data_IF_028476138944
#
_entry.id   IF_028476138944
#
_cell.length_a   1.000
_cell.length_b   1.000
_cell.length_c   1.000
_cell.angle_alpha   90.00
_cell.angle_beta   90.00
_cell.angle_gamma   90.00
#
_symmetry.space_group_name_H-M   'P 1'
#
loop_
_entity.id
_entity.type
_entity.pdbx_description
1 polymer ?
#
# COMPACT_ATOMS: atom_id res chain seq x y z
N UNK A 1 -16.14 48.93 -19.16
CA UNK A 1 -16.89 50.18 -20.01
C UNK A 1 -15.91 50.54 -21.57
N UNK A 2 -16.00 49.71 -22.62
CA UNK A 2 -17.71 49.56 -23.06
C UNK A 2 -17.63 50.92 -23.73
N UNK A 3 -17.96 50.89 -25.16
CA UNK A 3 -18.44 51.96 -25.73
C UNK A 3 -17.46 52.69 -26.43
N UNK A 4 -17.54 53.03 -27.69
CA UNK A 4 -16.75 53.75 -29.15
C UNK A 4 -15.81 53.08 -29.54
N UNK A 5 -15.87 52.12 -30.18
CA UNK A 5 -14.79 51.60 -31.01
C UNK A 5 -15.57 51.34 -32.70
N UNK A 6 -16.94 52.21 -32.56
CA UNK A 6 -17.82 51.99 -33.89
C UNK A 6 -17.39 53.54 -34.59
N UNK A 7 -17.21 55.00 -33.55
CA UNK A 7 -16.66 56.27 -34.13
C UNK A 7 -15.75 56.47 -35.12
N UNK A 8 -14.71 55.69 -35.33
CA UNK A 8 -13.23 55.58 -35.34
C UNK A 8 -13.06 55.26 -37.26
N UNK A 9 -14.14 54.78 -37.77
CA UNK A 9 -14.66 54.00 -39.55
C UNK A 9 -14.86 55.33 -40.13
N UNK A 10 -15.84 56.79 -39.53
CA UNK A 10 -16.57 57.50 -40.01
C UNK A 10 -16.02 58.81 -40.18
N UNK A 11 -14.87 58.78 -39.66
CA UNK A 11 -14.30 60.59 -39.84
C UNK A 11 -12.83 60.48 -40.65
N UNK A 12 -12.68 59.75 -41.14
CA UNK A 12 -11.03 59.69 -41.94
C UNK A 12 -11.49 59.51 -43.71
N UNK A 13 -12.87 59.14 -44.03
CA UNK A 13 -13.48 59.20 -44.92
C UNK A 13 -13.41 60.19 -45.74
N UNK A 14 -13.69 61.51 -44.83
CA UNK A 14 -14.88 62.46 -45.37
C UNK A 14 -13.95 63.43 -45.51
N UNK A 15 -12.82 63.78 -45.18
CA UNK A 15 -11.34 64.96 -45.61
C UNK A 15 -10.91 64.95 -46.79
N UNK A 16 -10.48 63.81 -47.69
CA UNK A 16 -10.14 63.78 -49.18
C UNK A 16 -10.91 64.21 -49.99
N UNK A 17 -12.28 64.83 -49.65
CA UNK A 17 -13.18 65.22 -50.74
C UNK A 17 -13.82 66.71 -50.47
N UNK A 18 -13.04 67.37 -50.08
CA UNK A 18 -12.89 68.75 -50.27
C UNK A 18 -11.79 69.31 -50.66
N UNK A 19 -11.45 69.72 -51.66
CA UNK A 19 -10.51 70.76 -52.52
C UNK A 19 -10.35 70.34 -54.26
N UNK A 20 -10.54 71.51 -55.43
CA UNK A 20 -10.64 71.57 -56.21
C UNK A 20 -10.86 70.66 -57.38
N UNK A 21 -11.98 71.27 -57.60
CA UNK A 21 -12.77 72.54 -58.17
C UNK A 21 -12.62 72.00 -59.91
N UNK A 22 -13.74 72.03 -60.10
CA UNK A 22 -14.81 72.84 -61.71
C UNK A 22 -14.05 72.46 -63.15
N UNK A 23 -14.57 71.16 -63.91
CA UNK A 23 -15.15 71.91 -65.61
C UNK A 23 -16.44 71.09 -65.59
N UNK A 24 -16.91 71.32 -66.58
CA UNK A 24 -18.47 70.64 -67.82
C UNK A 24 -18.99 69.42 -67.48
N UNK A 25 -20.30 69.80 -66.85
CA UNK A 25 -21.34 69.11 -67.34
C UNK A 25 -21.11 68.40 -68.52
N UNK A 26 -21.19 67.01 -68.15
CA UNK A 26 -21.60 66.19 -69.91
C UNK A 26 -22.07 65.65 -69.39
N UNK A 27 -23.52 64.77 -69.41
CA UNK A 27 -24.16 63.69 -68.98
C UNK A 27 -23.10 62.16 -69.74
N UNK A 28 -22.95 62.08 -69.15
CA UNK A 28 -22.50 60.28 -70.01
C UNK A 28 -22.68 58.94 -69.58
N UNK A 29 -24.19 58.53 -69.76
CA UNK A 29 -24.76 57.38 -69.53
C UNK A 29 -23.91 55.92 -69.18
N UNK A 30 -22.74 56.21 -69.23
CA UNK A 30 -22.24 54.30 -69.71
C UNK A 30 -21.49 54.20 -68.22
N UNK A 31 -21.63 54.69 -67.00
CA UNK A 31 -20.64 54.62 -66.00
C UNK A 31 -21.76 53.98 -65.10
N UNK A 32 -23.11 53.91 -65.19
CA UNK A 32 -23.77 52.55 -64.36
C UNK A 32 -23.96 51.49 -64.67
N UNK A 33 -23.72 51.21 -66.11
CA UNK A 33 -23.84 49.64 -66.54
C UNK A 33 -22.98 48.95 -66.11
N UNK A 34 -21.73 49.38 -65.62
CA UNK A 34 -20.81 48.78 -65.00
C UNK A 34 -20.64 48.76 -63.34
N UNK A 35 -21.33 49.13 -62.78
CA UNK A 35 -21.17 49.82 -61.23
C UNK A 35 -21.80 48.59 -60.24
N UNK A 36 -23.18 47.63 -61.42
CA UNK A 36 -23.41 46.50 -60.53
C UNK A 36 -22.54 45.18 -60.47
N UNK A 37 -21.43 45.14 -62.05
CA UNK A 37 -20.65 43.89 -61.99
C UNK A 37 -19.54 44.48 -61.57
N UNK A 38 -19.15 45.93 -60.75
CA UNK A 38 -17.96 45.91 -60.16
C UNK A 38 -18.25 46.00 -58.62
N UNK A 39 -19.51 46.08 -58.32
CA UNK A 39 -19.68 45.99 -56.93
C UNK A 39 -19.76 44.52 -56.69
N UNK A 40 -20.47 43.67 -57.73
CA UNK A 40 -20.74 42.31 -57.39
C UNK A 40 -19.56 40.93 -57.27
N UNK A 41 -18.56 41.52 -58.35
CA UNK A 41 -16.98 41.57 -58.36
C UNK A 41 -16.25 41.87 -56.61
N UNK A 42 -16.22 43.14 -56.07
CA UNK A 42 -15.64 43.57 -55.54
C UNK A 42 -16.41 42.73 -54.11
N UNK A 43 -17.34 42.01 -53.83
CA UNK A 43 -18.75 41.92 -52.80
C UNK A 43 -17.90 40.07 -52.66
N UNK A 44 -17.94 39.34 -53.80
CA UNK A 44 -17.35 38.12 -54.65
C UNK A 44 -15.95 38.05 -54.38
N UNK A 45 -15.18 38.72 -54.35
CA UNK A 45 -13.26 38.95 -53.69
C UNK A 45 -13.39 39.19 -52.61
N UNK A 46 -14.48 39.35 -51.70
CA UNK A 46 -14.58 40.15 -50.38
C UNK A 46 -14.69 38.86 -49.11
N UNK A 47 -16.13 38.17 -49.97
CA UNK A 47 -16.82 36.83 -49.59
C UNK A 47 -15.92 35.53 -50.02
N UNK A 48 -15.15 35.60 -51.04
CA UNK A 48 -14.17 34.15 -51.24
C UNK A 48 -13.38 33.98 -50.04
N UNK A 49 -13.21 34.79 -49.13
CA UNK A 49 -11.91 34.29 -48.26
C UNK A 49 -13.07 33.61 -46.56
N UNK A 50 -14.50 34.32 -47.13
CA UNK A 50 -15.53 33.47 -45.76
C UNK A 50 -16.18 32.21 -46.24
N UNK A 51 -16.18 31.74 -47.79
CA UNK A 51 -16.38 30.71 -48.25
C UNK A 51 -15.16 29.53 -47.81
N UNK A 52 -16.13 28.65 -47.02
CA UNK A 52 -15.13 27.08 -46.43
C UNK A 52 -14.79 27.55 -45.18
N UNK A 53 -15.01 29.02 -44.86
CA UNK A 53 -14.48 29.11 -42.97
C UNK A 53 -14.71 28.39 -42.55
N UNK A 54 -16.10 27.66 -42.12
CA UNK A 54 -16.95 26.55 -41.23
C UNK A 54 -16.30 25.59 -41.20
N UNK A 55 -15.82 24.75 -42.54
CA UNK A 55 -15.21 24.56 -42.72
C UNK A 55 -14.09 23.71 -42.43
N UNK A 56 -12.93 24.92 -42.57
CA UNK A 56 -11.58 24.85 -42.15
C UNK A 56 -11.39 25.05 -40.47
N UNK A 57 -12.50 25.81 -39.80
CA UNK A 57 -12.76 26.04 -38.18
C UNK A 57 -13.22 24.93 -37.70
N UNK A 58 -13.99 23.76 -38.38
CA UNK A 58 -14.23 22.71 -38.35
C UNK A 58 -13.25 21.48 -38.31
N UNK A 59 -12.59 21.44 -39.04
CA UNK A 59 -11.33 21.17 -39.39
C UNK A 59 -9.97 21.58 -38.34
N UNK A 60 -10.38 22.61 -37.85
CA UNK A 60 -9.35 23.01 -36.97
C UNK A 60 -9.90 22.36 -35.57
N UNK A 61 -10.70 22.82 -35.18
CA UNK A 61 -11.59 22.35 -34.28
C UNK A 61 -11.31 21.11 -33.84
N UNK A 62 -11.75 19.85 -34.78
CA UNK A 62 -11.28 18.26 -34.72
C UNK A 62 -9.80 17.88 -34.19
N UNK A 63 -9.16 18.49 -35.36
CA UNK A 63 -7.62 18.42 -35.01
C UNK A 63 -7.17 18.57 -33.82
N UNK A 64 -7.58 19.90 -32.86
CA UNK A 64 -7.21 20.06 -31.97
C UNK A 64 -7.97 19.46 -31.09
N UNK A 65 -9.06 18.90 -30.94
CA UNK A 65 -9.91 18.16 -29.99
C UNK A 65 -8.99 16.10 -30.35
N UNK A 66 -9.10 15.67 -31.31
CA UNK A 66 -8.81 14.36 -31.44
C UNK A 66 -7.70 13.96 -30.50
N UNK A 67 -5.99 14.78 -30.00
CA UNK A 67 -5.39 14.67 -28.98
C UNK A 67 -6.20 14.80 -27.89
N UNK A 68 -6.60 15.12 -27.82
CA UNK A 68 -7.39 15.66 -26.03
C UNK A 68 -8.01 14.62 -25.80
N UNK A 69 -9.00 13.79 -26.92
CA UNK A 69 -10.08 12.72 -26.68
C UNK A 69 -8.60 11.34 -26.40
N UNK A 70 -7.89 11.44 -27.46
CA UNK A 70 -6.71 10.22 -27.11
C UNK A 70 -6.28 10.47 -25.63
N UNK A 71 -5.79 11.09 -25.33
CA UNK A 71 -5.67 11.32 -23.34
C UNK A 71 -6.16 11.07 -22.95
N UNK A 72 -7.50 11.09 -23.11
CA UNK A 72 -8.56 11.42 -22.13
C UNK A 72 -8.83 9.86 -22.19
N UNK A 73 -8.85 9.10 -23.38
CA UNK A 73 -8.88 7.50 -23.23
C UNK A 73 -7.65 6.72 -22.81
N UNK A 74 -6.63 7.42 -22.69
CA UNK A 74 -5.24 6.97 -21.92
C UNK A 74 -5.02 7.03 -20.40
N UNK A 75 -6.30 8.40 -20.12
CA UNK A 75 -6.49 8.40 -18.35
C UNK A 75 -7.28 7.20 -18.10
N UNK A 76 -8.34 7.28 -18.51
CA UNK A 76 -9.55 6.46 -18.69
C UNK A 76 -8.87 4.79 -18.29
N UNK A 77 -9.34 4.32 -17.01
CA UNK A 77 -8.75 3.01 -16.53
C UNK A 77 -7.46 3.15 -15.69
N UNK A 78 -6.89 4.21 -15.80
CA UNK A 78 -5.77 4.50 -15.04
C UNK A 78 -5.57 4.31 -13.75
N UNK A 79 -6.78 4.61 -13.10
CA UNK A 79 -6.92 4.19 -11.63
C UNK A 79 -6.95 3.30 -11.26
N UNK A 80 -7.87 2.36 -12.38
CA UNK A 80 -7.74 0.79 -11.50
C UNK A 80 -6.40 0.24 -12.13
N UNK A 81 -5.75 0.44 -13.11
CA UNK A 81 -4.39 0.11 -13.10
C UNK A 81 -3.41 0.29 -12.29
N UNK A 82 -3.70 1.55 -11.35
CA UNK A 82 -2.87 1.74 -10.06
C UNK A 82 -3.19 1.01 -8.89
N UNK A 83 -4.44 1.11 -8.82
CA UNK A 83 -5.49 0.38 -7.95
C UNK A 83 -4.67 -1.24 -7.92
N UNK A 84 -4.89 -1.88 -9.06
CA UNK A 84 -4.28 -3.21 -9.50
C UNK A 84 -2.82 -3.23 -9.27
N UNK A 85 -1.98 -2.50 -9.63
CA UNK A 85 -0.44 -2.41 -9.46
C UNK A 85 -0.23 -2.07 -7.95
N UNK A 86 -0.48 -1.53 -7.38
CA UNK A 86 -0.42 -0.98 -5.62
C UNK A 86 -0.92 -2.25 -4.99
N UNK A 87 -1.99 -2.93 -5.58
CA UNK A 87 -2.59 -4.06 -4.57
C UNK A 87 -1.41 -5.70 -4.88
N UNK A 88 -1.11 -5.50 -5.98
CA UNK A 88 0.22 -6.37 -6.02
C UNK A 88 1.09 -6.38 -5.07
N UNK A 89 1.58 -5.20 -5.91
CA UNK A 89 3.03 -4.60 -4.79
C UNK A 89 2.80 -5.03 -3.36
N UNK A 90 1.43 -4.87 -2.95
CA UNK A 90 1.47 -5.02 -0.87
C UNK A 90 1.00 -6.47 -0.92
N UNK A 91 1.88 -7.39 -2.02
CA UNK A 91 0.78 -8.80 -1.92
C UNK A 91 1.79 -9.13 -0.66
N UNK A 92 3.16 -8.95 -0.75
CA UNK A 92 4.32 -9.28 0.38
C UNK A 92 4.27 -8.47 1.73
N UNK A 93 3.58 -7.54 1.33
CA UNK A 93 3.13 -6.71 3.38
C UNK A 93 1.76 -7.83 4.02
N UNK A 94 0.96 -7.95 3.18
CA UNK A 94 -0.35 -8.53 3.27
C UNK A 94 0.41 -9.84 3.42
N UNK A 95 0.86 -10.68 2.68
CA UNK A 95 1.13 -12.30 3.42
C UNK A 95 2.02 -12.04 4.52
N UNK A 96 2.70 -10.86 5.21
CA UNK A 96 2.94 -10.74 6.86
C UNK A 96 1.96 -11.03 7.20
N UNK A 97 0.59 -9.88 7.32
CA UNK A 97 -0.40 -10.25 7.87
C UNK A 97 -1.08 -11.65 7.94
N UNK A 98 -1.38 -11.97 7.27
CA UNK A 98 -1.47 -13.15 7.04
C UNK A 98 -1.11 -14.27 7.62
N UNK A 99 0.57 -14.36 7.74
CA UNK A 99 1.33 -15.47 8.78
C UNK A 99 1.18 -14.89 9.89
N UNK A 100 0.94 -13.97 10.38
CA UNK A 100 0.79 -13.51 11.70
C UNK A 100 -0.77 -14.14 12.32
N UNK A 101 -1.78 -13.84 11.36
CA UNK A 101 -2.57 -14.68 11.88
C UNK A 101 -3.43 -15.58 11.82
N UNK A 102 -2.45 -16.85 10.78
CA UNK A 102 -1.73 -18.62 10.79
C UNK A 102 -1.13 -18.41 11.94
N UNK A 103 0.03 -17.63 12.87
CA UNK A 103 0.34 -18.06 13.46
C UNK A 103 0.11 -18.67 14.88
N UNK A 104 -0.99 -16.74 15.03
CA UNK A 104 -1.03 -16.51 16.26
C UNK A 104 -2.72 -17.28 16.43
N UNK A 105 -3.45 -18.01 15.66
CA UNK A 105 -4.36 -18.88 15.67
C UNK A 105 -5.83 -17.90 14.97
N UNK A 106 -5.29 -16.76 14.21
CA UNK A 106 -6.86 -15.69 14.15
C UNK A 106 -7.38 -16.78 13.07
N UNK A 107 -8.72 -16.57 13.31
CA UNK A 107 -9.85 -17.24 12.47
C UNK A 107 -9.57 -18.84 12.85
N UNK A 108 -9.33 -19.28 13.25
CA UNK A 108 -8.95 -20.57 13.26
C UNK A 108 -8.17 -21.53 14.53
N UNK A 109 -7.39 -22.21 14.36
CA UNK A 109 -6.58 -22.78 15.47
C UNK A 109 -4.95 -23.30 14.92
N UNK A 110 -4.33 -22.68 15.66
CA UNK A 110 -2.44 -22.90 15.62
C UNK A 110 -2.21 -24.02 16.79
N UNK A 111 -1.85 -25.24 16.45
CA UNK A 111 -0.64 -25.71 17.22
C UNK A 111 0.57 -25.36 16.60
N UNK A 112 1.51 -25.02 17.92
CA UNK A 112 2.81 -24.78 17.66
C UNK A 112 3.92 -25.97 18.40
N UNK A 113 4.29 -26.46 17.57
CA UNK A 113 5.69 -27.47 18.49
C UNK A 113 6.95 -26.89 18.70
N UNK A 114 7.54 -26.50 19.74
CA UNK A 114 8.98 -25.84 19.97
C UNK A 114 9.74 -27.03 20.11
N UNK A 115 10.91 -26.79 19.26
CA UNK A 115 11.55 -27.83 19.16
C UNK A 115 13.65 -27.36 19.43
N UNK A 116 14.06 -28.22 20.83
CA UNK A 116 13.97 -29.41 20.59
C UNK A 116 13.44 -30.21 21.63
N UNK A 117 12.79 -29.10 22.76
CA UNK A 117 11.76 -29.55 23.84
C UNK A 117 10.48 -30.57 23.35
N UNK A 118 10.07 -30.08 22.23
CA UNK A 118 8.57 -30.72 21.76
C UNK A 118 7.82 -30.35 22.70
N UNK A 119 7.70 -28.82 23.15
CA UNK A 119 6.69 -28.32 23.95
C UNK A 119 5.73 -27.91 22.92
N UNK A 120 4.49 -28.56 23.03
CA UNK A 120 3.09 -27.76 22.29
C UNK A 120 2.29 -26.82 23.15
N UNK A 121 1.80 -25.76 22.24
CA UNK A 121 0.97 -25.05 22.60
C UNK A 121 -0.13 -24.54 21.62
N UNK A 122 -1.75 -24.58 22.06
CA UNK A 122 -2.70 -24.31 20.98
C UNK A 122 -2.81 -22.50 21.27
N UNK A 123 -3.07 -21.74 19.77
CA UNK A 123 -2.81 -20.79 19.97
C UNK A 123 -4.12 -20.25 19.31
N UNK A 124 -5.09 -19.90 19.67
CA UNK A 124 -6.58 -19.56 19.39
C UNK A 124 -6.98 -17.95 19.79
N UNK A 125 -7.21 -17.24 18.84
CA UNK A 125 -7.05 -15.30 18.64
C UNK A 125 -5.85 -14.70 19.70
N UNK A 126 -4.60 -15.16 19.59
CA UNK A 126 -3.57 -15.00 19.89
C UNK A 126 -3.21 -15.29 21.31
N UNK A 127 -4.21 -15.99 22.05
CA UNK A 127 -3.74 -16.22 22.91
C UNK A 127 -3.06 -17.62 23.12
N UNK A 128 -1.78 -17.92 23.87
CA UNK A 128 -1.34 -19.23 23.86
C UNK A 128 -2.50 -19.90 24.70
N UNK A 129 -2.50 -21.50 24.84
CA UNK A 129 -2.83 -22.64 25.68
C UNK A 129 -2.04 -24.00 26.00
N UNK A 130 -2.06 -24.55 26.70
CA UNK A 130 -1.54 -25.64 27.36
C UNK A 130 -2.73 -26.89 27.10
N UNK A 131 -2.53 -27.93 26.67
CA UNK A 131 -3.48 -28.61 26.46
C UNK A 131 -2.97 -29.91 27.60
N UNK A 132 -4.15 -30.30 28.62
CA UNK A 132 -3.51 -31.16 29.42
C UNK A 132 -3.79 -32.47 29.49
N UNK A 133 -4.28 -32.96 28.35
CA UNK A 133 -4.30 -33.72 27.35
C UNK A 133 -3.63 -34.30 25.97
N UNK A 134 -3.74 -35.12 25.51
CA UNK A 134 -3.62 -35.08 24.06
C UNK A 134 -3.71 -33.98 23.02
N UNK A 135 -2.92 -33.42 21.78
CA UNK A 135 -3.41 -32.60 20.89
C UNK A 135 -3.79 -33.38 19.62
N UNK A 136 -5.18 -33.45 19.29
CA UNK A 136 -5.00 -33.82 17.57
C UNK A 136 -4.45 -32.59 17.22
N UNK A 137 -3.75 -33.43 16.28
CA UNK A 137 -2.95 -32.68 15.26
C UNK A 137 -3.68 -31.97 13.71
N UNK A 138 -4.75 -32.73 13.98
CA UNK A 138 -5.61 -32.97 12.14
C UNK A 138 -6.60 -31.92 12.87
N UNK A 139 -6.74 -31.53 13.95
CA UNK A 139 -8.40 -30.97 14.22
C UNK A 139 -8.23 -30.07 15.15
N UNK A 140 -6.83 -29.63 15.46
CA UNK A 140 -6.42 -29.00 16.72
C UNK A 140 -7.20 -28.75 17.79
N UNK A 141 -8.06 -30.23 17.84
CA UNK A 141 -8.61 -30.16 19.55
C UNK A 141 -7.81 -30.78 20.50
N UNK A 142 -8.10 -30.17 21.87
CA UNK A 142 -7.54 -31.40 23.29
C UNK A 142 -8.22 -32.12 23.53
N UNK A 143 -7.65 -33.22 24.36
CA UNK A 143 -8.76 -34.30 24.68
C UNK A 143 -8.66 -34.50 26.02
N UNK A 144 -8.27 -32.96 26.63
CA UNK A 144 -8.72 -33.09 27.93
C UNK A 144 -8.59 -31.59 28.51
N UNK A 145 -8.39 -30.70 29.53
CA UNK A 145 -8.43 -29.56 29.68
C UNK A 145 -7.77 -28.18 28.91
N UNK A 146 -8.16 -27.33 28.45
CA UNK A 146 -7.45 -25.87 28.05
C UNK A 146 -7.08 -25.26 28.46
N UNK A 147 -5.71 -24.99 28.89
CA UNK A 147 -5.59 -24.31 30.44
C UNK A 147 -4.87 -22.98 29.61
N UNK A 148 -4.86 -21.86 30.02
CA UNK A 148 -4.14 -20.53 29.26
C UNK A 148 -3.05 -20.64 30.24
N UNK A 149 -1.65 -20.87 28.79
CA UNK A 149 -0.53 -20.40 29.35
C UNK A 149 0.34 -19.20 29.73
N UNK A 150 0.41 -19.02 31.33
CA UNK A 150 0.81 -18.01 31.94
C UNK A 150 2.25 -18.15 32.23
N UNK A 151 3.09 -16.80 32.29
CA UNK A 151 4.05 -16.63 33.22
C UNK A 151 3.93 -15.72 33.84
N UNK A 152 4.35 -16.39 35.50
CA UNK A 152 4.33 -15.55 36.38
C UNK A 152 6.01 -15.31 36.86
N UNK A 153 6.19 -14.48 37.97
CA UNK A 153 7.88 -14.24 38.68
C UNK A 153 8.33 -15.98 39.07
N UNK A 154 7.68 -17.00 39.26
CA UNK A 154 8.15 -17.90 39.65
C UNK A 154 8.04 -19.35 38.66
N UNK A 155 7.56 -18.73 37.15
CA UNK A 155 7.99 -19.60 36.23
C UNK A 155 9.31 -20.11 35.84
N UNK A 156 9.66 -21.20 35.11
CA UNK A 156 11.05 -21.35 35.10
C UNK A 156 11.77 -20.58 34.14
N UNK A 157 12.91 -20.29 34.00
CA UNK A 157 13.50 -19.56 33.17
C UNK A 157 13.04 -19.63 31.45
N UNK A 158 13.47 -21.57 31.51
CA UNK A 158 12.96 -22.34 30.12
C UNK A 158 11.59 -21.19 29.43
N UNK A 159 10.43 -21.21 30.26
CA UNK A 159 9.11 -20.53 29.88
C UNK A 159 9.09 -19.61 29.08
N UNK A 160 10.25 -18.91 29.93
CA UNK A 160 10.84 -17.59 28.79
C UNK A 160 11.06 -17.73 27.16
N UNK A 161 11.34 -18.58 26.93
CA UNK A 161 11.73 -18.66 25.42
C UNK A 161 10.97 -19.36 24.50
N UNK A 162 9.39 -19.19 25.00
CA UNK A 162 8.40 -19.20 24.43
C UNK A 162 7.72 -18.29 23.84
N UNK A 163 8.03 -17.14 24.56
CA UNK A 163 7.17 -15.57 24.47
C UNK A 163 8.14 -14.70 23.14
N UNK A 164 7.56 -13.79 22.55
CA UNK A 164 7.74 -13.49 21.44
C UNK A 164 8.34 -12.37 21.65
N UNK A 165 7.82 -11.11 22.81
CA UNK A 165 7.59 -9.88 22.90
C UNK A 165 9.28 -9.66 23.76
N UNK A 166 9.92 -8.99 22.61
CA UNK A 166 11.22 -8.55 23.51
C UNK A 166 11.63 -7.31 23.08
N UNK A 167 12.94 -6.76 23.95
CA UNK A 167 13.43 -5.15 23.65
C UNK A 167 14.94 -6.62 23.28
N UNK A 168 16.10 -5.38 22.90
CA UNK A 168 17.75 -5.67 23.23
C UNK A 168 18.06 -4.19 23.26
N UNK A 169 19.15 -4.56 24.27
CA UNK A 169 19.75 -3.31 24.60
C UNK A 169 20.92 -3.54 25.06
N UNK A 170 22.05 -2.86 24.53
CA UNK A 170 23.50 -3.16 25.14
C UNK A 170 23.90 -4.55 25.45
N UNK A 171 23.86 -5.56 24.26
CA UNK A 171 23.87 -7.26 24.40
C UNK A 171 22.36 -7.99 25.92
N UNK A 172 21.73 -6.82 26.13
CA UNK A 172 20.98 -7.69 27.28
C UNK A 172 19.68 -8.11 26.24
N UNK A 173 18.83 -8.40 26.60
CA UNK A 173 17.32 -8.94 26.04
C UNK A 173 16.21 -8.57 27.60
N UNK A 174 15.61 -8.14 27.16
CA UNK A 174 14.22 -8.18 27.77
C UNK A 174 12.93 -9.01 27.19
N UNK A 175 12.85 -9.76 27.65
CA UNK A 175 11.63 -10.40 27.57
C UNK A 175 9.93 -10.17 28.28
N UNK A 176 9.20 -9.75 27.52
CA UNK A 176 7.47 -9.90 28.43
C UNK A 176 6.36 -10.57 27.92
N UNK A 177 5.15 -10.74 28.31
CA UNK A 177 4.38 -11.55 27.87
C UNK A 177 3.20 -10.91 26.91
N UNK A 178 3.16 -9.14 27.40
CA UNK A 178 2.06 -8.60 26.18
C UNK A 178 3.19 -7.22 25.79
N UNK A 179 4.12 -7.45 26.31
CA UNK A 179 4.94 -5.78 25.69
C UNK A 179 6.14 -5.38 27.00
N UNK A 180 7.44 -5.16 26.34
CA UNK A 180 8.56 -4.72 27.30
C UNK A 180 8.98 -3.18 26.64
N UNK A 181 8.97 -2.32 27.80
CA UNK A 181 9.40 -0.88 27.88
C UNK A 181 10.87 -1.88 28.31
N UNK A 182 11.95 -0.77 28.17
CA UNK A 182 13.36 -0.62 28.26
C UNK A 182 13.35 0.99 28.53
N UNK A 183 13.84 1.02 29.68
CA UNK A 183 15.10 2.20 29.94
C UNK A 183 16.39 2.02 30.42
N UNK A 184 17.47 2.83 30.24
CA UNK A 184 18.45 2.92 30.07
C UNK A 184 19.17 3.90 30.78
N UNK A 185 19.65 3.90 32.47
CA UNK A 185 19.58 5.08 32.83
C UNK A 185 21.32 4.84 33.75
N UNK A 186 22.08 5.89 33.47
CA UNK A 186 23.90 5.21 34.34
C UNK A 186 23.88 3.73 34.37
N UNK A 187 24.31 3.48 32.84
CA UNK A 187 24.70 2.03 32.45
C UNK A 187 23.49 0.72 33.36
N UNK A 188 22.72 1.20 34.46
CA UNK A 188 21.54 0.00 34.54
C UNK A 188 20.29 0.15 33.53
N UNK A 189 19.93 -0.81 33.33
CA UNK A 189 18.76 -1.30 32.35
C UNK A 189 17.67 -2.15 33.09
N UNK A 190 16.73 -1.00 32.36
CA UNK A 190 15.60 -1.61 33.52
C UNK A 190 14.37 -2.15 32.63
N UNK A 191 14.21 -3.70 32.76
CA UNK A 191 13.01 -3.85 32.08
C UNK A 191 11.62 -3.85 32.57
N UNK A 192 10.56 -3.27 32.09
CA UNK A 192 9.19 -2.97 32.39
C UNK A 192 7.82 -3.07 31.11
N UNK A 193 7.25 -4.45 31.99
CA UNK A 193 6.08 -5.44 31.16
C UNK A 193 5.09 -3.93 30.88
N UNK A 194 4.37 -4.55 29.99
CA UNK A 194 3.36 -3.06 30.09
C UNK A 194 2.54 -3.77 31.13
N UNK A 195 1.47 -3.16 31.75
CA UNK A 195 0.74 -3.03 32.72
C UNK A 195 1.36 -4.26 34.08
N UNK A 196 2.08 -3.82 33.77
CA UNK A 196 3.37 -4.78 35.20
C UNK A 196 3.68 -6.04 34.83
N UNK A 197 3.07 -6.23 33.73
CA UNK A 197 3.42 -7.94 33.43
C UNK A 197 4.71 -8.52 34.06
N UNK A 198 5.13 -9.66 34.28
CA UNK A 198 6.05 -9.97 34.61
C UNK A 198 7.07 -9.88 33.23
N UNK A 199 8.70 -10.08 33.66
CA UNK A 199 9.58 -9.43 32.64
C UNK A 199 10.81 -10.78 33.13
N UNK A 200 11.45 -10.86 31.85
CA UNK A 200 12.75 -11.61 31.83
C UNK A 200 13.98 -10.75 31.99
N UNK A 201 14.88 -10.70 32.19
CA UNK A 201 16.40 -10.16 31.79
C UNK A 201 17.19 -10.64 31.70
N UNK A 202 18.32 -11.02 30.92
CA UNK A 202 19.16 -11.84 30.26
C UNK A 202 20.36 -10.85 29.48
N UNK A 203 21.66 -11.88 29.62
CA UNK A 203 22.61 -11.36 28.79
C UNK A 203 21.91 -11.88 27.17
N UNK A 204 22.14 -11.57 26.46
CA UNK A 204 21.58 -11.96 24.93
C UNK A 204 22.32 -13.51 25.25
N UNK A 205 23.76 -13.47 24.96
CA UNK A 205 24.34 -15.16 25.34
C UNK A 205 23.67 -16.01 25.90
N UNK A 206 23.36 -15.80 27.33
CA UNK A 206 22.96 -16.72 28.24
C UNK A 206 21.38 -16.88 27.69
N UNK A 207 20.51 -15.93 27.29
CA UNK A 207 19.71 -15.96 26.61
C UNK A 207 19.58 -17.40 25.32
N UNK A 208 20.68 -16.95 24.87
CA UNK A 208 20.74 -17.95 23.55
C UNK A 208 21.20 -19.21 23.76
N UNK A 209 22.11 -19.13 25.21
CA UNK A 209 22.49 -20.98 25.23
C UNK A 209 21.03 -21.35 26.02
N UNK A 210 20.56 -21.00 26.60
CA UNK A 210 19.32 -21.33 27.48
C UNK A 210 17.87 -21.54 26.32
N UNK A 211 17.70 -20.98 25.24
CA UNK A 211 16.69 -21.10 24.59
C UNK A 211 16.88 -22.23 23.14
N UNK A 212 18.41 -22.40 22.87
CA UNK A 212 18.61 -23.49 22.32
C UNK A 212 18.39 -24.63 21.98
N UNK A 213 18.47 -25.08 23.73
CA UNK A 213 18.26 -26.25 23.93
C UNK A 213 16.88 -26.67 23.92
N UNK A 214 15.83 -25.66 24.26
CA UNK A 214 14.21 -25.62 24.29
C UNK A 214 13.42 -25.31 22.84
N UNK A 215 13.49 -24.53 22.23
CA UNK A 215 13.38 -23.42 21.44
C UNK A 215 14.19 -22.97 20.19
N UNK A 216 14.59 -23.54 19.71
CA UNK A 216 15.80 -23.50 18.39
C UNK A 216 14.64 -23.14 17.22
N UNK A 217 13.77 -24.29 17.58
CA UNK A 217 12.86 -23.75 15.97
C UNK A 217 11.38 -24.11 16.32
N UNK A 218 10.35 -23.99 15.44
CA UNK A 218 9.10 -24.14 16.26
C UNK A 218 8.13 -24.26 14.38
N UNK A 219 7.59 -25.44 14.10
CA UNK A 219 6.63 -25.85 13.69
C UNK A 219 5.09 -25.07 14.07
N UNK A 220 4.43 -24.70 12.83
CA UNK A 220 3.32 -24.66 13.28
C UNK A 220 2.11 -24.97 12.28
N UNK A 221 1.21 -25.18 12.88
CA UNK A 221 0.15 -26.30 12.42
C UNK A 221 -1.36 -25.64 12.20
N UNK A 222 -1.40 -24.39 11.28
CA UNK A 222 -2.70 -23.83 11.20
C UNK A 222 -3.71 -24.34 10.31
N UNK A 223 -4.79 -24.54 11.31
CA UNK A 223 -6.18 -25.04 10.91
C UNK A 223 -6.91 -24.02 10.90
N UNK A 224 -7.57 -23.72 9.81
CA UNK A 224 -8.60 -22.67 9.45
C UNK A 224 -10.12 -23.36 9.56
N UNK A 225 -10.78 -21.83 10.35
CA UNK A 225 -12.29 -22.25 10.90
C UNK A 225 -13.50 -21.46 9.82
N UNK A 226 -13.35 -22.50 8.71
CA UNK A 226 -14.00 -21.95 7.30
C UNK A 226 -15.38 -20.98 7.95
N UNK A 227 -16.23 -21.07 9.05
CA UNK A 227 -16.88 -20.33 9.90
C UNK A 227 -16.71 -19.03 9.77
N UNK A 228 -15.58 -19.00 10.37
CA UNK A 228 -14.94 -17.06 11.11
C UNK A 228 -14.44 -16.63 9.55
N UNK A 229 -15.07 -15.30 9.89
CA UNK A 229 -14.83 -14.47 8.16
C UNK A 229 -13.10 -14.14 8.11
N UNK A 230 -12.31 -14.34 9.63
CA UNK A 230 -11.02 -13.71 9.44
C UNK A 230 -10.18 -14.78 9.41
N UNK A 231 -10.96 -16.10 8.72
CA UNK A 231 -9.77 -17.31 8.50
C UNK A 231 -9.01 -16.76 7.70
N UNK A 232 -7.94 -17.63 7.47
CA UNK A 232 -6.83 -17.48 6.13
C UNK A 232 -7.48 -18.60 5.31
N UNK A 233 -7.77 -17.98 3.98
CA UNK A 233 -7.91 -19.09 3.15
C UNK A 233 -7.01 -20.35 2.80
N UNK A 234 -6.95 -21.25 2.76
CA UNK A 234 -6.07 -22.47 2.74
C UNK A 234 -6.59 -22.96 1.72
N UNK A 235 -5.60 -23.32 0.23
CA UNK A 235 -4.87 -22.96 -0.30
C UNK A 235 -4.67 -20.76 -0.41
N UNK A 236 -4.43 -20.17 -0.22
CA UNK A 236 -4.21 -18.71 -0.09
C UNK A 236 -3.70 -18.19 -1.70
N UNK A 237 -4.58 -17.03 -1.99
CA UNK A 237 -4.68 -16.45 -3.15
C UNK A 237 -3.49 -15.92 -3.29
N UNK A 238 -2.50 -15.53 -2.24
CA UNK A 238 -1.41 -14.63 -2.49
C UNK A 238 -0.63 -15.44 -2.33
N UNK A 239 0.22 -15.58 -3.57
CA UNK A 239 1.68 -16.38 -3.32
C UNK A 239 2.75 -16.26 -2.60
N UNK A 240 2.77 -15.27 -2.13
CA UNK A 240 3.83 -15.36 -0.63
C UNK A 240 3.27 -15.60 0.88
N UNK A 241 2.03 -16.38 1.12
CA UNK A 241 1.52 -17.41 1.75
C UNK A 241 2.01 -18.72 1.35
N UNK A 242 2.79 -19.56 2.22
CA UNK A 242 3.41 -20.39 1.96
C UNK A 242 3.03 -21.66 2.95
N UNK A 243 2.43 -23.00 2.38
CA UNK A 243 2.01 -23.99 3.36
C UNK A 243 2.56 -25.17 2.64
N UNK A 244 3.62 -25.58 3.43
CA UNK A 244 4.72 -26.64 3.03
C UNK A 244 3.81 -28.08 2.40
N UNK A 245 3.17 -28.24 3.14
CA UNK A 245 1.70 -28.86 2.96
C UNK A 245 0.86 -29.11 1.98
N UNK A 246 0.65 -29.92 1.00
CA UNK A 246 -0.47 -29.76 -0.27
C UNK A 246 -1.97 -30.17 0.18
N UNK A 247 -2.52 -29.68 1.61
CA UNK A 247 -3.82 -30.09 2.43
C UNK A 247 -4.16 -28.83 2.12
N UNK A 248 -6.09 -29.08 1.95
CA UNK A 248 -6.69 -27.96 2.31
C UNK A 248 -7.05 -27.07 3.04
N UNK A 249 -6.87 -28.12 4.08
CA UNK A 249 -7.37 -27.90 5.90
C UNK A 249 -6.32 -27.67 6.59
N UNK A 250 -5.46 -28.01 6.18
CA UNK A 250 -4.22 -27.56 7.19
C UNK A 250 -2.89 -26.75 6.55
N UNK A 251 -2.00 -25.74 6.93
CA UNK A 251 -1.24 -25.33 6.70
C UNK A 251 -0.32 -25.33 7.31
N UNK A 252 0.77 -26.31 7.16
CA UNK A 252 2.42 -26.39 7.91
C UNK A 252 3.25 -25.20 7.58
N UNK A 253 3.96 -24.45 8.44
CA UNK A 253 5.03 -23.69 8.18
C UNK A 253 6.25 -23.90 9.51
N UNK A 254 7.70 -23.68 9.03
CA UNK A 254 8.55 -23.60 10.37
C UNK A 254 8.82 -21.85 10.30
N UNK A 255 9.38 -21.60 11.88
CA UNK A 255 10.00 -20.42 11.76
C UNK A 255 11.39 -21.30 12.97
N UNK A 256 12.42 -20.68 12.35
CA UNK A 256 13.57 -20.66 13.23
C UNK A 256 13.22 -19.30 14.30
N UNK A 257 14.06 -19.90 15.52
CA UNK A 257 14.28 -18.20 16.44
C UNK A 257 15.33 -17.36 16.07
N UNK A 258 15.07 -16.67 15.40
CA UNK A 258 16.07 -15.24 14.59
C UNK A 258 16.36 -14.83 15.60
N UNK A 259 16.68 -14.93 17.00
CA UNK A 259 17.61 -14.48 18.14
C UNK A 259 18.83 -15.60 18.31
N UNK A 260 17.99 -16.84 18.19
CA UNK A 260 19.62 -18.03 18.20
C UNK A 260 20.27 -17.76 16.66
N UNK A 261 19.33 -17.39 15.39
CA UNK A 261 20.30 -17.77 14.18
C UNK A 261 21.05 -16.24 13.75
N UNK A 262 21.53 -15.31 14.84
CA UNK A 262 22.51 -14.07 14.44
C UNK A 262 23.59 -14.22 14.09
N UNK A 263 24.19 -15.03 13.40
CA UNK A 263 25.27 -15.31 12.83
C UNK A 263 24.97 -15.71 10.85
N UNK A 264 24.25 -14.84 10.51
CA UNK A 264 24.31 -14.77 8.73
C UNK A 264 23.51 -13.49 8.01
N UNK A 265 24.82 -13.19 7.19
CA UNK A 265 24.51 -12.15 5.89
C UNK A 265 23.84 -12.73 4.95
N UNK A 266 22.82 -13.09 4.89
CA UNK A 266 22.52 -13.11 2.89
C UNK A 266 21.12 -12.61 2.78
N UNK A 267 20.33 -11.82 2.53
CA UNK A 267 19.90 -11.51 1.08
C UNK A 267 18.26 -12.74 1.31
N UNK A 268 17.52 -12.23 2.36
CA UNK A 268 16.29 -12.80 2.34
C UNK A 268 15.61 -12.12 3.57
N UNK A 269 14.04 -11.16 2.82
CA UNK A 269 13.53 -10.50 3.60
C UNK A 269 13.74 -10.81 5.10
N UNK A 270 14.24 -9.88 6.23
CA UNK A 270 14.34 -10.32 7.64
C UNK A 270 13.00 -9.42 7.69
N UNK A 271 11.65 -10.20 8.58
CA UNK A 271 10.96 -9.23 9.09
C UNK A 271 11.08 -9.69 10.68
N UNK A 272 11.62 -8.46 11.03
CA UNK A 272 11.42 -8.47 12.24
C UNK A 272 10.58 -8.41 13.11
N UNK A 273 10.44 -9.68 13.95
CA UNK A 273 9.20 -9.47 14.64
C UNK A 273 9.42 -8.45 16.11
N UNK A 274 9.08 -7.25 15.75
CA UNK A 274 9.01 -6.24 16.70
C UNK A 274 7.93 -6.66 17.14
N UNK A 275 7.86 -7.23 18.45
CA UNK A 275 6.52 -7.43 19.62
C UNK A 275 5.97 -6.14 19.76
N UNK A 276 4.76 -5.61 18.90
CA UNK A 276 4.18 -4.63 18.97
C UNK A 276 4.93 -3.58 19.04
N UNK A 277 6.19 -2.96 18.42
CA UNK A 277 6.74 -1.76 18.30
C UNK A 277 7.43 -1.56 16.79
N UNK A 278 6.87 -1.48 16.09
CA UNK A 278 6.74 -0.89 15.06
C UNK A 278 8.24 0.07 14.71
N UNK A 279 9.32 0.02 15.24
CA UNK A 279 10.17 1.11 14.48
C UNK A 279 10.65 1.26 13.32
N UNK A 280 9.67 2.14 12.23
CA UNK A 280 10.21 2.20 10.91
C UNK A 280 11.29 3.39 10.99
N UNK A 281 12.40 3.02 10.98
CA UNK A 281 13.18 4.21 10.69
C UNK A 281 13.70 4.04 9.38
N UNK A 282 12.72 5.23 8.83
CA UNK A 282 12.89 5.70 6.75
C UNK A 282 14.27 6.60 6.96
N UNK A 283 15.08 6.14 6.41
CA UNK A 283 16.81 6.41 6.54
C UNK A 283 16.22 7.21 5.59
N UNK A 284 15.91 9.17 5.54
CA UNK A 284 16.09 9.79 4.69
C UNK A 284 17.30 10.61 4.76
N UNK A 285 18.33 9.71 3.62
CA UNK A 285 19.56 10.70 3.14
C UNK A 285 18.62 11.99 2.76
N UNK A 286 19.21 12.81 3.36
CA UNK A 286 19.39 14.88 2.70
C UNK A 286 20.75 14.95 2.58
#
# INVERSE_FOLDING_TARGET
MGIELEKFIFFTILVHMVCGQFYAYNDDPYNLNNLGSRISAQVQSQVAPLQGLGERINAQVQRNLQPLQSRLGELDGLGDRISAQVHKDLEPVRAIELNFKMRDGVGGTTIVTHQPSGRQFIYNNYKPFICKGTVDIKTGTCSGDLVPFEITSSSPQTDWCYLRSYSLINNQICIGLKGVSVTSFNNQITCKGVGDSPTFTSSLDDYKKLCSEVSASSEYRYIPDVNSPQHVAIPNQNAHVKCENRDKNLCIFHENNSLLNTYSTSNGFQYYSTGNNVNINVGGTY
#
